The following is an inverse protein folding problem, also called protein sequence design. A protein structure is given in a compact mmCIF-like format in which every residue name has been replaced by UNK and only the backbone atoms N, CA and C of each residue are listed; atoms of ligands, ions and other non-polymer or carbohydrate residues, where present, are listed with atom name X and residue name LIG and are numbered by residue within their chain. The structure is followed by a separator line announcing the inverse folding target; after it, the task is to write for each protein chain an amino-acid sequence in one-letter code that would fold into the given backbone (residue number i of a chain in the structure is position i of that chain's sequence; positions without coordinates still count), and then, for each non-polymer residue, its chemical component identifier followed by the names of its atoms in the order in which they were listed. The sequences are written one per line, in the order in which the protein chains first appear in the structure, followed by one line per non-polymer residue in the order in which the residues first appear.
data_IF_233106484220
#
_entry.id   IF_233106484220
#
_cell.length_a   1.000
_cell.length_b   1.000
_cell.length_c   1.000
_cell.angle_alpha   90.00
_cell.angle_beta   90.00
_cell.angle_gamma   90.00
#
_symmetry.space_group_name_H-M   'P 1'
#
loop_
_entity.id
_entity.type
_entity.pdbx_description
1 polymer ?
#
# COMPACT_ATOMS: atom_id res chain seq x y z
N UNK A 1 -13.62 -12.97 7.29
CA UNK A 1 -13.82 -14.82 7.18
C UNK A 1 -15.24 -15.13 6.79
N UNK A 2 -16.15 -14.14 7.34
CA UNK A 2 -17.85 -14.25 7.05
C UNK A 2 -18.31 -14.51 5.48
N UNK A 3 -17.85 -12.89 5.26
CA UNK A 3 -18.22 -13.14 3.72
C UNK A 3 -17.44 -14.13 2.87
N UNK A 4 -15.76 -14.79 3.12
CA UNK A 4 -15.23 -15.36 1.86
C UNK A 4 -15.98 -16.24 1.79
N UNK A 5 -17.29 -17.20 3.04
CA UNK A 5 -17.99 -18.02 2.53
C UNK A 5 -18.90 -17.73 1.93
N UNK A 6 -19.30 -16.78 1.60
CA UNK A 6 -20.60 -16.59 0.66
C UNK A 6 -20.74 -15.87 -0.70
N UNK A 7 -18.97 -15.52 -0.50
CA UNK A 7 -18.90 -14.95 -2.07
C UNK A 7 -17.71 -15.63 -2.78
N UNK A 8 -17.23 -15.29 -3.78
CA UNK A 8 -16.07 -15.71 -4.65
C UNK A 8 -15.22 -13.99 -4.65
N UNK A 9 -15.82 -13.04 -4.52
CA UNK A 9 -14.74 -12.02 -4.58
C UNK A 9 -15.10 -11.37 -2.57
N UNK A 10 -14.09 -10.92 -2.15
CA UNK A 10 -14.32 -10.32 -1.00
C UNK A 10 -13.32 -8.96 -1.08
N UNK A 11 -13.98 -7.48 -1.23
CA UNK A 11 -13.77 -6.45 -1.45
C UNK A 11 -12.92 -6.33 -0.30
N UNK A 12 -12.40 -5.88 0.36
CA UNK A 12 -12.27 -4.77 2.01
C UNK A 12 -10.82 -3.73 1.97
N UNK A 13 -10.90 -2.99 2.51
CA UNK A 13 -9.77 -1.94 3.23
C UNK A 13 -9.47 -2.07 3.97
N UNK A 14 -8.09 -1.22 4.26
CA UNK A 14 -7.93 -0.33 5.65
C UNK A 14 -7.27 1.01 5.63
N UNK A 15 -7.64 1.83 6.90
CA UNK A 15 -7.30 3.00 7.01
C UNK A 15 -6.23 3.58 6.79
N UNK A 16 -5.70 4.68 6.28
CA UNK A 16 -4.77 5.21 6.25
C UNK A 16 -3.91 5.09 4.81
N UNK A 17 -2.40 5.08 4.72
CA UNK A 17 -1.73 4.89 3.78
C UNK A 17 -1.20 3.24 3.85
N UNK A 18 -0.92 2.77 2.73
CA UNK A 18 0.04 1.40 2.50
C UNK A 18 0.97 0.84 3.59
N UNK A 19 1.47 2.21 4.31
CA UNK A 19 2.77 2.25 5.27
C UNK A 19 2.15 1.91 6.61
N UNK A 20 0.77 2.26 6.93
CA UNK A 20 0.06 2.00 8.16
C UNK A 20 -1.17 0.59 7.81
N UNK A 21 -1.49 1.35 6.93
CA UNK A 21 -3.35 0.51 6.52
C UNK A 21 -2.88 -1.52 6.52
N UNK A 22 -2.32 -1.18 5.01
CA UNK A 22 -2.15 -2.21 4.55
C UNK A 22 -0.93 -2.63 5.34
N UNK A 23 0.27 -2.32 5.77
CA UNK A 23 1.07 -3.09 6.65
C UNK A 23 0.45 -3.90 8.37
N UNK A 24 -0.59 -3.12 8.35
CA UNK A 24 -1.40 -3.64 9.61
C UNK A 24 -2.32 -5.11 9.23
N UNK A 25 -2.44 -4.90 7.65
CA UNK A 25 -3.49 -5.69 7.84
C UNK A 25 -3.09 -6.93 7.47
N UNK A 26 -1.78 -6.60 6.57
CA UNK A 26 -1.10 -7.63 6.38
C UNK A 26 -0.61 -8.37 7.43
N UNK A 27 -0.06 -7.87 8.18
CA UNK A 27 1.52 -8.34 9.39
C UNK A 27 0.64 -8.77 10.51
N UNK A 28 -0.47 -8.13 10.98
CA UNK A 28 -1.53 -8.28 11.97
C UNK A 28 -2.70 -9.23 11.87
N UNK A 29 -3.44 -8.36 10.72
CA UNK A 29 -5.10 -9.36 10.34
C UNK A 29 -4.98 -10.54 9.78
N UNK A 30 -4.21 -10.77 8.78
CA UNK A 30 -3.85 -11.90 8.15
C UNK A 30 -3.27 -12.90 8.60
N UNK A 31 -2.11 -12.42 9.02
CA UNK A 31 -0.94 -13.05 10.25
C UNK A 31 -2.69 -14.03 11.00
N UNK A 32 -3.28 -13.08 11.56
CA UNK A 32 -3.93 -13.67 13.24
C UNK A 32 -5.02 -14.63 12.55
N UNK A 33 -5.69 -13.94 11.44
CA UNK A 33 -6.89 -15.01 10.86
C UNK A 33 -6.42 -15.95 9.71
N UNK A 34 -5.19 -16.08 9.63
CA UNK A 34 -4.60 -17.28 8.44
C UNK A 34 -5.55 -16.57 6.71
N UNK A 35 -5.54 -15.82 6.82
CA UNK A 35 -5.97 -15.10 5.87
C UNK A 35 -4.86 -15.11 4.68
N UNK A 36 -4.91 -14.72 3.29
CA UNK A 36 -3.93 -14.75 1.97
C UNK A 36 -4.56 -13.96 1.24
N UNK A 37 -4.22 -12.68 1.62
CA UNK A 37 -4.88 -11.47 -0.08
C UNK A 37 -4.23 -12.44 -1.24
N UNK A 38 -5.69 -12.22 -2.43
CA UNK A 38 -4.87 -12.47 -3.75
C UNK A 38 -4.64 -11.57 -4.47
N UNK A 39 -4.98 -10.26 -4.33
CA UNK A 39 -4.28 -9.24 -5.02
C UNK A 39 -4.73 -7.50 -4.13
N UNK A 40 -4.16 -6.73 -4.39
CA UNK A 40 -4.00 -5.83 -3.91
C UNK A 40 -4.71 -4.27 -4.79
N UNK A 41 -5.01 -3.43 -4.60
CA UNK A 41 -5.57 -2.08 -5.29
C UNK A 41 -5.08 -1.17 -4.75
N UNK A 42 -3.89 -0.14 -5.13
CA UNK A 42 -3.46 0.93 -4.15
C UNK A 42 -4.07 2.43 -4.99
N UNK A 43 -4.68 3.06 -4.15
CA UNK A 43 -5.47 4.09 -4.68
C UNK A 43 -4.55 5.23 -4.63
N UNK A 44 -4.67 6.38 -5.57
CA UNK A 44 -4.28 7.59 -5.87
C UNK A 44 -5.02 8.62 -6.77
N UNK A 45 -4.61 9.59 -6.32
CA UNK A 45 -4.60 10.56 -7.22
C UNK A 45 -3.79 11.65 -7.99
N UNK A 46 -3.95 12.21 -8.84
CA UNK A 46 -2.87 13.47 -9.63
C UNK A 46 -2.68 14.42 -8.78
N UNK A 47 -3.66 14.71 -8.18
CA UNK A 47 -3.89 15.90 -7.35
C UNK A 47 -2.67 15.65 -5.83
N UNK A 48 -3.14 14.55 -5.08
CA UNK A 48 -2.47 14.01 -4.22
C UNK A 48 -0.94 13.69 -4.22
N UNK A 49 -0.64 13.66 -5.73
CA UNK A 49 1.19 13.37 -6.22
C UNK A 49 1.76 14.60 -6.50
N UNK A 50 0.87 15.20 -6.84
CA UNK A 50 1.39 16.96 -6.96
C UNK A 50 1.78 17.60 -5.71
N UNK A 51 0.86 17.27 -4.73
CA UNK A 51 0.75 17.70 -3.18
C UNK A 51 2.47 17.29 -2.82
N UNK A 52 2.49 15.53 -2.55
CA UNK A 52 3.67 15.07 -1.91
C UNK A 52 4.70 15.57 -3.43
N UNK A 53 4.67 16.37 -4.50
CA UNK A 53 5.61 17.51 -5.10
C UNK A 53 6.32 18.27 -4.51
N UNK A 54 5.09 19.13 -3.55
CA UNK A 54 5.60 20.64 -3.02
C UNK A 54 4.21 21.53 -3.36
N UNK A 55 3.38 20.95 -4.37
CA UNK A 55 2.31 21.70 -4.78
C UNK A 55 1.64 22.33 -3.99
N UNK A 56 1.03 23.50 -3.22
CA UNK A 56 0.34 24.17 -2.24
C UNK A 56 -1.26 23.48 -2.48
N UNK A 57 -2.00 23.24 -1.28
CA UNK A 57 -3.53 22.90 -1.66
C UNK A 57 -4.45 23.51 -2.67
N UNK A 58 -4.34 25.14 -2.90
CA UNK A 58 -4.59 25.94 -3.77
C UNK A 58 -4.32 25.55 -5.07
N UNK A 59 -3.24 25.22 -5.45
CA UNK A 59 -3.03 25.55 -6.66
C UNK A 59 -2.85 24.12 -7.29
N UNK A 60 -3.42 22.66 -6.81
CA UNK A 60 -3.18 21.76 -7.31
C UNK A 60 -4.20 21.50 -8.78
N UNK A 61 -4.90 22.40 -9.03
CA UNK A 61 -5.73 22.14 -10.60
C UNK A 61 -5.11 22.16 -11.53
N UNK A 62 -4.09 22.99 -11.60
CA UNK A 62 -3.09 23.22 -12.46
C UNK A 62 -2.39 22.07 -12.64
N UNK A 63 -2.42 21.96 -14.09
CA UNK A 63 -1.32 21.10 -14.78
C UNK A 63 0.09 21.48 -13.82
N UNK A 64 1.06 20.07 -13.84
CA UNK A 64 2.08 20.29 -13.08
C UNK A 64 2.70 18.99 -13.54
N UNK A 65 3.66 18.59 -14.36
CA UNK A 65 4.22 17.29 -14.78
C UNK A 65 5.62 16.91 -14.00
N UNK A 66 6.36 18.62 -13.79
CA UNK A 66 7.49 18.08 -12.84
C UNK A 66 7.29 18.32 -10.96
N UNK A 67 6.23 18.74 -10.75
CA UNK A 67 5.80 18.22 -8.95
C UNK A 67 5.16 17.04 -8.92
N UNK A 68 4.46 16.21 -10.54
CA UNK A 68 3.75 15.18 -10.16
C UNK A 68 4.96 14.04 -10.31
N UNK A 69 6.03 14.66 -10.63
CA UNK A 69 7.49 13.70 -11.53
C UNK A 69 7.82 13.55 -9.70
N UNK A 70 8.32 14.68 -8.78
CA UNK A 70 8.32 14.76 -7.66
C UNK A 70 7.62 14.43 -6.74
N UNK A 71 6.64 14.51 -6.63
CA UNK A 71 5.57 13.38 -5.67
C UNK A 71 5.22 11.91 -6.14
N UNK A 72 5.64 11.34 -6.99
CA UNK A 72 4.89 10.23 -7.35
C UNK A 72 6.16 9.06 -6.83
N UNK A 73 7.28 9.26 -6.00
CA UNK A 73 8.46 8.40 -5.17
C UNK A 73 7.47 7.66 -4.03
N UNK A 74 6.31 8.58 -3.36
CA UNK A 74 5.44 8.29 -2.65
C UNK A 74 4.81 6.84 -3.15
N UNK A 75 3.91 6.92 -4.44
CA UNK A 75 3.16 6.13 -4.67
C UNK A 75 3.78 4.57 -5.04
N UNK A 76 5.19 5.04 -5.65
CA UNK A 76 6.07 3.95 -6.06
C UNK A 76 6.46 3.45 -5.38
N UNK A 77 6.44 3.53 -3.90
CA UNK A 77 6.91 3.39 -2.53
C UNK A 77 6.18 2.51 -2.19
N UNK A 78 5.14 2.85 -2.14
CA UNK A 78 3.53 1.87 -2.25
C UNK A 78 3.74 0.64 -2.89
N UNK A 79 3.83 1.15 -4.09
CA UNK A 79 3.95 -0.12 -5.01
C UNK A 79 4.65 -1.14 -4.57
N UNK A 80 6.44 -0.65 -4.49
CA UNK A 80 7.50 -1.15 -3.84
C UNK A 80 6.57 -2.18 -2.61
N UNK A 81 6.04 -1.84 -1.62
CA UNK A 81 6.23 -2.46 -0.32
C UNK A 81 4.95 -3.32 -0.33
N UNK A 82 4.02 -3.53 -1.50
CA UNK A 82 2.90 -4.20 -1.20
C UNK A 82 3.68 -5.55 -2.31
N UNK A 83 4.72 -5.07 -3.83
CA UNK A 83 4.81 -6.08 -4.80
C UNK A 83 6.34 -6.86 -4.16
N UNK A 84 7.39 -6.21 -3.77
CA UNK A 84 8.33 -6.86 -3.29
C UNK A 84 8.65 -7.12 -1.81
N UNK A 85 8.39 -6.48 -0.66
CA UNK A 85 7.93 -7.11 0.54
C UNK A 85 7.10 -7.69 0.74
N UNK A 86 5.88 -7.72 0.60
CA UNK A 86 4.54 -8.21 0.42
C UNK A 86 5.08 -9.42 -0.28
N UNK A 87 5.10 -9.31 -1.36
CA UNK A 87 5.25 -10.33 -2.80
C UNK A 87 3.59 -10.55 -3.12
N UNK A 88 2.18 -9.47 -3.12
CA UNK A 88 1.25 -9.39 -3.61
C UNK A 88 1.03 -8.99 -4.54
N UNK A 89 0.26 -9.04 -5.77
CA UNK A 89 0.43 -8.55 -7.04
C UNK A 89 -0.52 -7.38 -6.66
N UNK A 90 -0.24 -6.54 -7.72
CA UNK A 90 -1.23 -5.06 -7.46
C UNK A 90 -1.55 -4.34 -8.41
N UNK A 91 -2.63 -3.47 -8.42
CA UNK A 91 -2.64 -2.58 -9.49
C UNK A 91 -3.02 -1.20 -8.81
N UNK A 92 -2.50 -0.01 -9.43
CA UNK A 92 -3.01 1.11 -8.85
C UNK A 92 -4.26 1.59 -9.37
N UNK A 93 -4.77 2.21 -8.31
CA UNK A 93 -6.05 3.17 -9.08
C UNK A 93 -6.06 4.40 -8.83
N UNK A 94 -5.86 5.16 -10.26
CA UNK A 94 -6.03 6.38 -10.49
C UNK A 94 -7.71 7.07 -10.40
N UNK A 95 -8.03 7.70 -9.34
CA UNK A 95 -9.40 8.20 -9.20
C UNK A 95 -8.91 9.57 -9.81
N UNK A 96 -10.10 9.57 -10.96
CA UNK A 96 -9.91 10.82 -12.28
C UNK A 96 -10.79 11.86 -10.99
N UNK A 97 -9.97 12.94 -11.93
CA UNK A 97 -10.66 14.46 -10.86
C UNK A 97 -10.97 15.28 -12.65
N UNK A 98 -11.56 15.64 -12.52
CA UNK A 98 -12.21 16.78 -14.17
C UNK A 98 -10.83 17.69 -14.57
N UNK A 99 -9.91 17.88 -13.86
CA UNK A 99 -8.97 19.01 -13.87
C UNK A 99 -7.11 18.03 -14.36
N UNK A 100 -7.72 16.61 -14.15
CA UNK A 100 -6.37 16.08 -14.39
C UNK A 100 -6.11 15.85 -16.23
N UNK A 101 -5.05 15.81 -16.26
CA UNK A 101 -4.44 16.43 -17.89
C UNK A 101 -4.26 14.28 -18.01
N UNK A 102 -4.31 14.44 -19.89
CA UNK A 102 -3.84 13.21 -19.91
C UNK A 102 -2.44 12.74 -19.87
N UNK A 103 -1.56 13.64 -20.19
CA UNK A 103 -0.18 13.73 -19.83
C UNK A 103 0.21 13.17 -18.46
N UNK A 104 -0.72 13.88 -17.43
CA UNK A 104 -0.16 13.92 -16.22
C UNK A 104 -0.95 12.16 -15.56
N UNK A 105 -1.76 11.26 -15.95
CA UNK A 105 -2.06 10.24 -16.27
C UNK A 105 -1.15 9.20 -17.08
N UNK A 106 -0.32 9.75 -18.20
CA UNK A 106 0.12 8.98 -19.01
C UNK A 106 1.69 9.22 -18.04
N UNK A 107 2.19 9.74 -17.52
CA UNK A 107 3.15 10.22 -16.33
C UNK A 107 3.46 8.79 -15.26
N UNK A 108 2.24 9.10 -14.56
CA UNK A 108 1.62 8.20 -13.42
C UNK A 108 1.33 6.71 -13.99
N UNK A 109 0.75 6.40 -15.10
CA UNK A 109 1.25 5.03 -16.05
C UNK A 109 2.39 4.44 -16.51
N UNK A 110 3.36 5.63 -17.04
CA UNK A 110 4.54 5.03 -17.28
C UNK A 110 5.70 4.89 -16.03
N UNK A 111 5.63 5.36 -14.70
CA UNK A 111 6.33 5.42 -13.95
C UNK A 111 6.09 4.20 -13.35
N UNK A 112 4.60 3.54 -13.09
CA UNK A 112 4.08 2.86 -12.22
C UNK A 112 4.58 1.14 -13.08
N UNK A 113 4.01 1.39 -14.53
CA UNK A 113 4.88 0.34 -15.35
C UNK A 113 6.66 -0.13 -15.09
N UNK A 114 7.82 0.70 -14.94
CA UNK A 114 8.94 0.74 -14.87
C UNK A 114 8.79 -0.74 -13.38
N UNK A 115 7.69 -0.17 -12.23
CA UNK A 115 7.83 -1.49 -11.49
C UNK A 115 7.14 -2.61 -11.65
N UNK A 116 6.55 -2.75 -12.81
CA UNK A 116 5.79 -3.88 -13.75
C UNK A 116 4.75 -3.71 -12.89
N UNK A 117 4.07 -2.79 -12.89
CA UNK A 117 2.33 -2.05 -11.91
C UNK A 117 0.94 -1.90 -13.07
N UNK A 118 0.26 -1.83 -13.35
CA UNK A 118 -0.79 -1.67 -14.29
C UNK A 118 -1.37 -0.36 -13.48
N UNK A 119 -1.61 0.73 -14.31
CA UNK A 119 -2.47 1.78 -13.60
C UNK A 119 -3.87 1.32 -14.65
N UNK A 120 -4.70 1.54 -13.42
CA UNK A 120 -6.59 1.74 -14.31
C UNK A 120 -6.99 2.94 -13.94
N UNK A 121 -7.57 3.85 -14.57
CA UNK A 121 -8.54 5.58 -14.13
C UNK A 121 -9.69 4.90 -13.60
N UNK A 122 -10.12 5.02 -12.84
CA UNK A 122 -10.92 5.19 -11.52
C UNK A 122 -12.48 6.26 -11.66
N UNK A 123 -13.22 5.83 -12.35
CA UNK A 123 -14.59 6.51 -12.46
C UNK A 123 -15.54 6.33 -11.39
N UNK A 124 -15.32 5.90 -10.85
CA UNK A 124 -16.46 5.15 -9.77
C UNK A 124 -17.39 6.22 -8.99
N UNK A 125 -16.64 7.28 -8.79
CA UNK A 125 -17.59 8.22 -8.38
C UNK A 125 -18.56 9.09 -9.90
N UNK A 126 -18.05 9.01 -10.37
CA UNK A 126 -18.88 9.82 -11.99
C UNK A 126 -19.83 8.35 -12.16
N UNK A 127 -19.65 7.27 -12.46
CA UNK A 127 -20.31 6.67 -13.02
C UNK A 127 -20.75 5.05 -12.38
N UNK A 128 -20.46 5.09 -11.23
CA UNK A 128 -20.09 4.15 -10.25
C UNK A 128 -20.00 2.80 -10.92
N UNK A 129 -20.50 1.80 -11.01
CA UNK A 129 -19.50 0.40 -11.55
C UNK A 129 -19.08 0.07 -12.57
N UNK A 130 -19.28 0.86 -13.65
CA UNK A 130 -19.44 1.01 -14.95
C UNK A 130 -18.02 1.73 -14.55
N UNK A 131 -17.89 2.42 -14.11
CA UNK A 131 -16.58 3.26 -13.90
C UNK A 131 -15.64 2.71 -13.10
N UNK A 132 -15.57 1.75 -12.69
CA UNK A 132 -14.59 0.60 -12.27
C UNK A 132 -14.44 -0.70 -12.93
N UNK A 133 -15.09 -1.11 -13.84
CA UNK A 133 -14.88 -2.64 -14.48
C UNK A 133 -13.33 -2.78 -14.94
N UNK A 134 -12.82 -1.83 -15.66
CA UNK A 134 -11.20 -1.70 -15.58
C UNK A 134 -10.61 -1.73 -14.57
N UNK A 135 -10.66 -1.60 -13.65
CA UNK A 135 -10.04 -1.93 -12.06
C UNK A 135 -10.41 -3.37 -11.96
N UNK A 136 -11.51 -4.09 -12.01
CA UNK A 136 -12.10 -5.21 -11.58
C UNK A 136 -11.35 -6.58 -12.22
N UNK A 137 -11.77 -6.04 -14.35
CA UNK A 137 -10.91 -6.71 -14.95
C UNK A 137 -9.51 -6.74 -14.66
N UNK A 138 -8.48 -5.83 -14.35
CA UNK A 138 -7.11 -5.87 -13.96
C UNK A 138 -6.85 -7.09 -12.47
N UNK A 139 -7.91 -7.20 -11.63
CA UNK A 139 -7.55 -7.51 -10.47
C UNK A 139 -7.80 -8.95 -11.04
N UNK A 140 -9.08 -9.49 -11.76
CA UNK A 140 -9.43 -10.89 -12.03
C UNK A 140 -8.36 -11.20 -12.64
N UNK A 141 -7.83 -10.63 -13.65
CA UNK A 141 -6.37 -10.88 -14.50
C UNK A 141 -5.25 -11.43 -13.90
N UNK A 142 -5.05 -10.47 -12.72
CA UNK A 142 -3.84 -10.69 -11.72
C UNK A 142 -3.97 -11.58 -10.69
N UNK A 143 -5.27 -11.86 -9.69
CA UNK A 143 -5.47 -13.48 -9.65
C UNK A 143 -5.41 -14.00 -10.21
N UNK A 144 -6.00 -14.49 -11.57
CA UNK A 144 -5.61 -15.22 -12.52
C UNK A 144 -4.63 -15.87 -12.62
N UNK A 145 -3.48 -14.91 -12.79
CA UNK A 145 -2.24 -14.78 -13.50
C UNK A 145 -1.07 -16.52 -12.30
N UNK A 146 -2.13 -16.01 -10.76
CA UNK A 146 -1.28 -16.92 -9.58
C UNK A 146 0.07 -16.39 -9.55
N UNK A 147 0.50 -15.07 -9.59
CA UNK A 147 1.90 -14.97 -8.62
C UNK A 147 1.36 -14.01 -8.11
N UNK A 148 1.58 -14.75 -6.70
CA UNK A 148 1.21 -14.23 -5.18
C UNK A 148 2.31 -15.32 -4.52
N UNK A 149 2.98 -14.52 -3.91
CA UNK A 149 4.11 -14.68 -3.02
C UNK A 149 4.22 -13.95 -1.99
N UNK A 150 3.25 -14.28 -1.30
CA UNK A 150 2.46 -13.35 -0.12
C UNK A 150 3.29 -13.73 1.13
N UNK A 151 4.10 -12.68 2.14
CA UNK A 151 5.26 -12.86 2.94
C UNK A 151 4.75 -11.79 3.64
N UNK A 152 5.23 -12.32 5.04
CA UNK A 152 4.94 -10.57 5.86
C UNK A 152 6.14 -10.27 6.25
N UNK A 153 6.46 -9.09 6.54
CA UNK A 153 7.62 -7.76 6.47
C UNK A 153 8.57 -8.60 7.18
N UNK A 154 8.34 -9.10 8.80
CA UNK A 154 9.13 -9.52 9.37
C UNK A 154 8.79 -10.78 10.42
N UNK A 155 9.49 -11.67 10.63
CA UNK A 155 9.46 -13.04 11.32
C UNK A 155 9.04 -13.20 13.22
N UNK A 156 7.71 -12.55 13.54
CA UNK A 156 7.46 -13.59 14.73
C UNK A 156 8.44 -13.32 16.01
N UNK A 157 9.32 -14.38 15.73
CA UNK A 157 10.19 -15.22 16.53
C UNK A 157 10.98 -13.87 16.14
N UNK A 158 11.23 -13.00 15.79
CA UNK A 158 12.49 -11.70 15.75
C UNK A 158 12.05 -10.98 17.39
N UNK A 159 13.00 -11.06 18.14
CA UNK A 159 12.81 -10.00 18.86
C UNK A 159 12.41 -8.29 18.75
N UNK A 160 11.31 -7.60 19.61
CA UNK A 160 10.49 -6.69 19.75
C UNK A 160 11.39 -5.44 18.12
N UNK A 161 12.72 -5.38 19.20
CA UNK A 161 13.39 -4.04 18.19
C UNK A 161 13.15 -4.47 16.75
N UNK A 162 13.85 -5.74 16.65
CA UNK A 162 14.43 -6.00 15.02
C UNK A 162 13.00 -5.92 14.16
N UNK A 163 11.96 -6.43 14.86
CA UNK A 163 10.85 -6.36 14.23
C UNK A 163 9.75 -4.95 14.33
N UNK A 164 10.27 -4.14 14.55
CA UNK A 164 9.94 -2.50 14.74
C UNK A 164 11.19 -1.82 13.44
N UNK A 165 12.18 -2.24 13.75
CA UNK A 165 13.27 -2.05 12.94
C UNK A 165 12.75 -2.23 10.96
N UNK A 166 12.44 -3.44 11.43
CA UNK A 166 12.56 -4.36 9.74
C UNK A 166 11.49 -3.24 9.33
N UNK A 167 10.09 -3.33 9.87
CA UNK A 167 8.92 -2.60 9.55
C UNK A 167 9.40 -1.01 8.95
N UNK A 168 10.56 0.06 9.73
CA UNK A 168 11.06 1.16 9.54
C UNK A 168 11.30 0.89 8.41
N UNK A 169 12.70 0.11 8.29
CA UNK A 169 13.19 0.01 7.34
C UNK A 169 12.43 -0.38 5.75
N UNK A 170 12.10 -1.54 5.76
CA UNK A 170 11.47 -1.90 4.47
C UNK A 170 10.31 -1.23 4.10
N UNK A 171 9.19 -0.95 5.04
CA UNK A 171 8.37 -0.10 4.19
C UNK A 171 8.41 1.13 4.55
N UNK A 172 9.10 2.10 5.97
CA UNK A 172 9.39 3.47 5.73
C UNK A 172 9.98 3.66 4.92
N UNK A 173 11.72 2.96 4.54
CA UNK A 173 12.35 3.44 3.98
C UNK A 173 13.27 4.39 5.14
N UNK A 174 13.48 4.19 6.22
CA UNK A 174 14.36 4.46 7.45
C UNK A 174 15.55 3.91 7.48
N UNK A 175 16.53 4.64 7.59
CA UNK A 175 18.09 4.59 8.09
C UNK A 175 18.14 3.24 9.08
N UNK A 176 17.52 3.78 10.32
CA UNK A 176 17.74 2.93 11.01
C UNK A 176 16.39 3.37 12.37
N UNK A 177 16.15 2.88 13.57
CA UNK A 177 15.50 3.28 15.00
C UNK A 177 16.23 3.42 15.67
N UNK A 178 15.77 4.87 16.64
CA UNK A 178 16.40 5.03 17.65
C UNK A 178 15.42 4.36 18.99
N UNK A 179 15.81 3.99 19.42
CA UNK A 179 15.01 3.63 20.93
C UNK A 179 15.41 4.78 22.44
N UNK A 180 14.48 5.39 22.93
CA UNK A 180 15.01 5.73 24.03
C UNK A 180 14.76 5.11 25.39
N UNK A 181 15.46 5.22 26.81
CA UNK A 181 15.79 4.32 27.62
C UNK A 181 14.51 4.17 28.24
N UNK A 182 13.48 4.99 27.98
CA UNK A 182 11.78 4.33 28.59
C UNK A 182 11.04 3.57 27.89
N UNK A 183 11.60 3.34 26.49
CA UNK A 183 11.10 2.48 25.00
C UNK A 183 12.20 1.36 25.53
N UNK A 184 13.45 1.37 25.91
CA UNK A 184 14.00 0.26 25.91
C UNK A 184 13.78 -0.96 26.98
N UNK A 185 13.21 -0.12 28.11
CA UNK A 185 12.81 -0.90 29.31
C UNK A 185 11.66 -1.92 29.16
N UNK A 186 10.54 -0.96 28.85
CA UNK A 186 9.42 -1.78 28.14
C UNK A 186 9.18 -3.01 27.17
N UNK A 187 10.27 -2.95 26.24
CA UNK A 187 10.29 -3.43 25.28
C UNK A 187 11.26 -5.13 26.04
N UNK A 188 11.81 -5.00 27.16
CA UNK A 188 12.57 -5.96 27.74
C UNK A 188 11.64 -6.71 28.80
N UNK A 189 10.74 -5.94 29.57
CA UNK A 189 9.53 -6.40 30.16
C UNK A 189 8.65 -6.87 29.13
N UNK A 190 8.36 -6.63 28.13
CA UNK A 190 7.43 -7.56 27.18
C UNK A 190 8.18 -8.17 26.67
N UNK A 191 8.89 -8.67 26.34
CA UNK A 191 9.61 -9.92 26.21
C UNK A 191 10.14 -10.82 27.16
N UNK A 192 9.96 -10.49 28.31
CA UNK A 192 10.90 -11.36 29.74
C UNK A 192 9.02 -11.81 29.87
N UNK A 193 7.71 -11.36 29.95
CA UNK A 193 6.33 -11.33 30.27
C UNK A 193 5.77 -12.40 29.05
N UNK A 194 6.81 -12.73 28.33
CA UNK A 194 6.51 -13.97 26.71
C UNK A 194 5.46 -12.86 25.61
N UNK A 195 5.12 -11.57 25.78
CA UNK A 195 4.49 -10.88 25.10
C UNK A 195 5.63 -10.44 23.35
N UNK A 196 7.07 -11.17 23.30
CA UNK A 196 7.77 -11.06 22.57
C UNK A 196 7.39 -11.71 21.13
N UNK A 197 6.42 -12.60 21.39
CA UNK A 197 6.21 -12.98 19.69
C UNK A 197 5.01 -12.44 19.57
N UNK A 198 4.11 -11.22 19.91
CA UNK A 198 3.31 -10.38 19.01
C UNK A 198 3.88 -10.11 18.12
N UNK A 199 2.69 -9.87 16.85
CA UNK A 199 3.04 -8.61 16.18
C UNK A 199 3.25 -7.33 16.31
N UNK A 200 4.16 -6.39 15.81
CA UNK A 200 3.76 -4.94 15.69
C UNK A 200 2.74 -4.24 15.05
N UNK A 201 2.37 -3.10 15.50
CA UNK A 201 1.77 -1.45 15.38
C UNK A 201 2.42 -0.33 16.03
#
# INVERSE_FOLDING_TARGET
KMAAHFADYVVTEAGFGADLGAEKFLDIKCRMAGLKPDAVVIVATVRALKYNGGVPKADLNNENLEALEKGLPNLLKHVENITKVFGLPAVVAINEFPTDSQAELDLVEAKCKELGVNVKVSRVWAKGGEGGVEIAEELVRLIEAGENNFKFSYDTELPIREKIRAIAQKIYGADDVIFADQANKEIDELEKNGFGKTPIC
#
